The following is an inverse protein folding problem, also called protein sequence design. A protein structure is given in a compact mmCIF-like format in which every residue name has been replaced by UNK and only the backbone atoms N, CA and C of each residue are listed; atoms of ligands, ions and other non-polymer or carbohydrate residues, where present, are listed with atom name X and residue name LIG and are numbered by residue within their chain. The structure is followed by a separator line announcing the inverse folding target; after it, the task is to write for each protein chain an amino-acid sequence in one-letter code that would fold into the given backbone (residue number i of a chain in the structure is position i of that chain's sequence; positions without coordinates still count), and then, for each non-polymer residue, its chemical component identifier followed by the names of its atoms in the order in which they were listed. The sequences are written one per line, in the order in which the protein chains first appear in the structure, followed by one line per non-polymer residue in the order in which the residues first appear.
data_IF_027577644976
#
_entry.id   IF_027577644976
#
_cell.length_a   1.000
_cell.length_b   1.000
_cell.length_c   1.000
_cell.angle_alpha   90.00
_cell.angle_beta   90.00
_cell.angle_gamma   90.00
#
_symmetry.space_group_name_H-M   'P 1'
#
loop_
_entity.id
_entity.type
_entity.pdbx_description
1 polymer ?
#
# COMPACT_ATOMS: atom_id res chain seq x y z
N UNK A 1 -4.84 19.80 -6.61
CA UNK A 1 -4.34 18.38 -5.22
C UNK A 1 -3.56 17.67 -6.51
N UNK A 2 -2.57 17.91 -5.86
CA UNK A 2 -0.88 17.40 -6.21
C UNK A 2 -1.19 16.03 -5.67
N UNK A 3 -1.55 14.98 -5.94
CA UNK A 3 -0.60 13.31 -6.13
C UNK A 3 0.36 13.19 -6.54
N UNK A 4 1.73 13.16 -5.03
CA UNK A 4 3.06 13.14 -5.89
C UNK A 4 2.69 11.80 -6.69
N UNK A 5 2.73 11.33 -7.65
CA UNK A 5 2.88 10.21 -8.16
C UNK A 5 4.89 10.12 -8.55
N UNK A 6 5.47 8.74 -8.33
CA UNK A 6 6.64 8.86 -9.05
C UNK A 6 7.00 7.36 -9.98
N UNK A 7 7.10 8.20 -11.10
CA UNK A 7 6.88 6.67 -11.94
C UNK A 7 8.54 6.57 -12.56
N UNK A 8 9.20 5.61 -11.85
CA UNK A 8 10.23 5.24 -12.91
C UNK A 8 9.73 4.52 -13.99
N UNK A 9 10.25 4.43 -15.26
CA UNK A 9 9.83 4.64 -16.56
C UNK A 9 10.11 2.71 -16.65
N UNK A 10 8.45 2.24 -16.68
CA UNK A 10 7.92 1.04 -17.02
C UNK A 10 8.39 -0.47 -15.77
N UNK A 11 8.55 0.45 -14.76
CA UNK A 11 9.16 -1.05 -13.81
C UNK A 11 8.38 -0.90 -11.88
N UNK A 12 9.13 0.93 -11.56
CA UNK A 12 8.32 1.18 -10.44
C UNK A 12 7.22 2.01 -10.58
N UNK A 13 5.98 2.17 -9.73
CA UNK A 13 5.00 3.28 -9.92
C UNK A 13 4.77 3.16 -8.24
N UNK A 14 5.08 4.25 -7.58
CA UNK A 14 4.77 4.58 -6.19
C UNK A 14 3.80 6.02 -6.05
N UNK A 15 2.39 5.74 -5.70
CA UNK A 15 1.77 6.92 -5.71
C UNK A 15 1.21 6.88 -4.22
N UNK A 16 1.07 8.38 -3.92
CA UNK A 16 0.65 8.31 -2.11
C UNK A 16 -0.49 8.90 -2.43
N UNK A 17 -1.67 8.68 -2.34
CA UNK A 17 -3.13 9.15 -1.77
C UNK A 17 -2.85 9.80 -0.40
N UNK A 18 -2.67 11.07 -0.19
CA UNK A 18 -2.75 12.15 0.75
C UNK A 18 -4.07 12.77 1.43
N UNK A 19 -5.35 12.48 0.48
CA UNK A 19 -6.52 12.64 1.47
C UNK A 19 -6.87 12.20 2.29
N UNK A 20 -6.45 10.89 2.49
CA UNK A 20 -7.39 10.09 3.48
C UNK A 20 -6.49 10.36 5.17
N UNK A 21 -5.47 10.80 4.90
CA UNK A 21 -4.99 11.44 6.22
C UNK A 21 -4.89 13.06 6.43
N UNK A 22 -4.45 13.55 5.04
CA UNK A 22 -4.35 15.02 5.65
C UNK A 22 -6.09 16.42 5.19
N UNK A 23 -6.93 15.12 4.81
CA UNK A 23 -8.35 15.92 4.94
C UNK A 23 -9.43 15.01 5.83
N UNK A 24 -9.06 13.91 5.71
CA UNK A 24 -10.21 13.10 6.65
C UNK A 24 -9.93 12.42 7.63
N UNK A 25 -8.50 12.07 8.24
CA UNK A 25 -7.71 11.36 9.04
C UNK A 25 -7.59 12.64 10.01
N UNK A 26 -7.06 13.68 9.85
CA UNK A 26 -6.45 14.62 11.26
C UNK A 26 -7.77 15.49 11.26
N UNK A 27 -8.65 15.51 10.54
CA UNK A 27 -9.82 16.56 10.43
C UNK A 27 -10.99 15.53 11.16
N UNK A 28 -10.94 14.86 11.88
CA UNK A 28 -11.58 13.49 12.37
C UNK A 28 -13.13 13.69 11.41
N UNK A 29 -13.39 13.58 10.29
CA UNK A 29 -13.97 13.89 9.18
C UNK A 29 -14.79 11.95 8.90
N UNK A 30 -15.23 11.25 9.61
CA UNK A 30 -15.90 10.16 9.53
C UNK A 30 -16.68 9.74 7.59
N UNK A 31 -17.66 10.60 7.29
CA UNK A 31 -17.75 10.50 6.34
C UNK A 31 -17.18 11.01 5.15
N UNK A 32 -16.48 12.30 5.06
CA UNK A 32 -15.25 12.29 4.15
C UNK A 32 -14.45 11.09 3.79
N UNK A 33 -13.99 10.33 5.36
CA UNK A 33 -13.06 9.15 4.96
C UNK A 33 -13.51 7.78 4.13
N UNK A 34 -15.02 7.71 4.71
CA UNK A 34 -15.95 6.78 3.99
C UNK A 34 -16.33 7.30 2.80
N UNK A 35 -16.28 8.44 2.03
CA UNK A 35 -16.54 8.93 0.82
C UNK A 35 -15.18 8.45 -0.04
N UNK A 36 -14.08 8.66 0.08
CA UNK A 36 -12.74 8.59 -0.14
C UNK A 36 -12.71 6.94 -0.54
N UNK A 37 -12.68 6.64 0.65
CA UNK A 37 -12.78 5.00 0.46
C UNK A 37 -13.29 4.53 -0.79
N UNK A 38 -14.98 4.86 -0.72
CA UNK A 38 -15.54 4.71 -1.93
C UNK A 38 -15.24 4.76 -3.12
N UNK A 39 -14.76 6.02 -3.24
CA UNK A 39 -13.80 6.61 -4.65
C UNK A 39 -12.83 5.94 -4.74
N UNK A 40 -11.91 5.98 -3.43
CA UNK A 40 -10.86 4.60 -4.32
C UNK A 40 -11.10 2.92 -4.73
N UNK A 41 -12.20 2.60 -4.50
CA UNK A 41 -12.66 1.58 -4.27
C UNK A 41 -12.84 1.60 -6.04
N UNK A 42 -13.74 2.41 -6.65
CA UNK A 42 -13.77 2.56 -7.93
C UNK A 42 -12.69 2.66 -8.86
N UNK A 43 -11.41 4.04 -8.18
CA UNK A 43 -10.09 3.61 -9.14
C UNK A 43 -9.57 2.63 -9.04
N UNK A 44 -9.20 1.73 -7.96
CA UNK A 44 -9.06 0.45 -7.69
C UNK A 44 -9.65 -0.38 -8.76
N UNK A 45 -10.98 -0.34 -8.96
CA UNK A 45 -11.49 -1.65 -10.13
C UNK A 45 -11.12 -1.01 -11.34
N UNK A 46 -10.97 0.21 -11.66
CA UNK A 46 -10.22 0.67 -12.84
C UNK A 46 -9.10 0.13 -13.47
N UNK A 47 -8.19 0.12 -12.41
CA UNK A 47 -6.61 0.04 -12.42
C UNK A 47 -6.25 -1.62 -12.66
N UNK A 48 -7.46 -2.80 -11.53
CA UNK A 48 -7.69 -3.82 -11.93
C UNK A 48 -7.60 -4.24 -13.25
N UNK A 49 -8.14 -3.76 -13.96
CA UNK A 49 -8.57 -4.01 -15.62
C UNK A 49 -7.60 -3.54 -16.46
N UNK A 50 -6.63 -2.76 -16.18
CA UNK A 50 -5.49 -2.76 -17.11
C UNK A 50 -3.76 -2.93 -16.44
N UNK A 51 -3.56 -3.84 -15.20
CA UNK A 51 -2.88 -4.21 -15.06
C UNK A 51 -2.95 -6.07 -15.90
N UNK A 52 -1.08 -5.98 -16.04
CA UNK A 52 -0.78 -6.84 -16.78
C UNK A 52 -0.21 -8.13 -16.19
N UNK A 53 -0.02 -9.45 -16.47
CA UNK A 53 0.02 -10.55 -16.21
C UNK A 53 1.35 -10.65 -15.37
N UNK A 54 2.53 -9.79 -15.24
CA UNK A 54 3.82 -9.66 -14.47
C UNK A 54 3.79 -8.33 -14.11
N UNK A 55 2.31 -7.54 -13.42
CA UNK A 55 2.42 -6.42 -12.68
C UNK A 55 2.59 -6.83 -11.48
N UNK A 56 2.49 -6.11 -10.22
CA UNK A 56 2.66 -6.57 -8.78
C UNK A 56 2.19 -5.65 -8.29
N UNK A 57 0.58 -5.57 -7.88
CA UNK A 57 0.15 -4.37 -7.37
C UNK A 57 0.42 -4.48 -5.34
N UNK A 58 0.77 -3.36 -4.90
CA UNK A 58 0.57 -3.27 -3.59
C UNK A 58 -0.21 -2.35 -2.57
N UNK A 59 -0.95 -2.53 -1.67
CA UNK A 59 -1.27 -1.53 -1.33
C UNK A 59 -1.34 -1.70 0.23
N UNK A 60 -0.61 -0.22 0.73
CA UNK A 60 -0.45 -0.38 2.14
C UNK A 60 -0.76 1.27 2.17
N UNK A 61 -0.07 1.04 3.51
CA UNK A 61 -0.32 2.58 4.49
C UNK A 61 0.74 2.65 5.70
N UNK A 62 0.97 4.17 5.68
CA UNK A 62 2.50 4.58 6.37
C UNK A 62 2.22 4.31 7.66
N UNK A 63 0.74 4.61 8.24
CA UNK A 63 0.50 4.92 9.86
C UNK A 63 -0.90 4.52 9.95
N UNK A 64 -1.69 4.50 11.13
CA UNK A 64 -3.17 4.76 11.35
C UNK A 64 -3.36 5.99 11.34
N UNK A 65 -4.81 5.93 11.16
CA UNK A 65 -5.40 7.57 11.23
C UNK A 65 -6.81 7.28 11.73
N UNK A 66 -7.40 6.83 12.81
CA UNK A 66 -8.87 6.50 12.80
C UNK A 66 -9.61 7.80 12.71
N UNK A 67 -10.25 7.89 12.04
CA UNK A 67 -11.10 9.46 11.97
C UNK A 67 -12.51 9.30 13.03
N UNK A 68 -12.51 8.55 14.13
CA UNK A 68 -13.46 8.47 15.15
C UNK A 68 -12.87 9.15 16.23
N UNK A 69 -11.21 8.97 15.90
CA UNK A 69 -10.30 9.42 17.45
C UNK A 69 -10.12 10.58 18.22
N UNK A 70 -10.22 10.40 18.96
CA UNK A 70 -9.54 11.84 19.79
C UNK A 70 -8.73 12.49 19.77
N UNK A 71 -8.81 13.44 19.67
CA UNK A 71 -7.21 14.40 18.94
C UNK A 71 -6.96 14.57 17.36
N UNK A 72 -5.68 14.92 17.16
CA UNK A 72 -5.75 15.55 15.74
C UNK A 72 -4.29 14.57 15.03
N UNK A 73 -3.60 13.72 16.05
CA UNK A 73 -2.56 13.18 15.65
C UNK A 73 -3.11 12.02 15.06
N UNK A 74 -2.07 11.16 14.15
CA UNK A 74 -2.13 9.71 13.98
C UNK A 74 -2.37 8.64 15.18
N UNK A 75 -2.90 7.50 14.67
CA UNK A 75 -3.71 6.90 15.65
C UNK A 75 -2.48 5.20 15.09
N UNK A 76 -2.48 4.43 16.45
CA UNK A 76 -1.74 3.25 16.63
C UNK A 76 -2.30 1.33 15.85
N UNK A 77 -3.24 1.94 14.97
CA UNK A 77 -3.92 0.71 14.17
C UNK A 77 -2.33 0.26 13.45
N UNK A 78 -2.44 -1.07 13.38
CA UNK A 78 -2.07 -2.16 12.41
C UNK A 78 -2.67 -1.36 11.01
N UNK A 79 -1.63 -1.36 9.96
CA UNK A 79 -1.69 -0.73 8.41
C UNK A 79 -1.78 -2.17 7.93
N UNK A 80 -3.01 -2.12 6.65
CA UNK A 80 -2.87 -3.26 6.03
C UNK A 80 -1.77 -3.02 4.85
N UNK A 81 -1.49 -5.00 4.59
CA UNK A 81 -0.46 -5.24 3.56
C UNK A 81 -1.20 -5.81 2.16
N UNK A 82 -1.58 -5.50 1.09
CA UNK A 82 -2.40 -6.54 0.38
C UNK A 82 -2.09 -6.20 -1.02
N UNK A 83 -1.71 -7.24 -1.19
CA UNK A 83 -0.60 -7.41 -2.83
C UNK A 83 -1.61 -8.65 -3.73
N UNK A 84 -1.43 -8.33 -4.83
CA UNK A 84 -2.33 -8.40 -6.16
C UNK A 84 -1.49 -8.66 -7.41
N UNK A 85 -1.46 -9.84 -8.02
CA UNK A 85 -0.91 -9.71 -9.70
C UNK A 85 -2.29 -10.80 -10.67
N UNK A 86 -2.49 -10.66 -11.41
CA UNK A 86 -3.24 -10.86 -12.47
C UNK A 86 -2.52 -12.83 -12.32
N UNK A 87 -1.28 -13.16 -12.31
CA UNK A 87 -0.92 -14.06 -12.68
C UNK A 87 -0.83 -15.21 -10.85
N UNK A 88 -1.24 -14.19 -10.07
CA UNK A 88 -1.53 -14.95 -8.66
C UNK A 88 -2.65 -16.06 -8.46
N UNK A 89 -1.99 -17.51 -8.05
CA UNK A 89 -3.04 -19.10 -8.23
C UNK A 89 -3.67 -19.17 -7.38
N UNK A 90 -4.00 -18.32 -6.30
CA UNK A 90 -4.16 -18.50 -5.31
C UNK A 90 -4.90 -17.09 -4.31
N UNK A 91 -5.77 -17.09 -3.30
CA UNK A 91 -5.56 -16.27 -2.09
C UNK A 91 -5.42 -16.80 -1.07
N UNK A 92 -4.63 -15.73 0.11
CA UNK A 92 -4.33 -16.57 1.30
C UNK A 92 -4.18 -14.95 2.30
N UNK A 93 -3.88 -15.67 3.59
CA UNK A 93 -3.32 -14.46 4.33
C UNK A 93 -2.34 -14.51 4.71
N UNK A 94 -1.11 -13.34 4.64
CA UNK A 94 0.49 -13.74 5.31
C UNK A 94 0.06 -13.55 6.67
N UNK A 95 1.37 -14.12 7.42
CA UNK A 95 1.77 -13.76 8.89
C UNK A 95 1.94 -12.61 8.75
N UNK A 96 1.62 -11.34 9.96
CA UNK A 96 1.82 -10.07 10.24
C UNK A 96 3.23 -9.95 10.78
N UNK A 97 3.45 -8.69 10.08
CA UNK A 97 4.62 -8.06 9.74
C UNK A 97 5.23 -7.38 11.27
N UNK A 98 6.47 -7.53 11.44
CA UNK A 98 6.62 -6.24 12.76
C UNK A 98 7.26 -4.97 12.26
N UNK A 99 7.63 -5.37 10.67
CA UNK A 99 8.13 -3.57 10.39
C UNK A 99 7.50 -3.34 8.75
N UNK A 100 7.94 -2.07 8.51
CA UNK A 100 7.54 -2.29 6.80
C UNK A 100 8.24 -2.50 5.87
N UNK A 101 9.72 -2.63 6.52
CA UNK A 101 11.02 -2.92 5.60
C UNK A 101 10.92 -3.69 4.94
N UNK A 102 9.69 -5.14 4.72
CA UNK A 102 9.64 -6.42 4.23
C UNK A 102 8.92 -5.54 2.87
N UNK A 103 8.28 -4.42 2.85
CA UNK A 103 7.84 -4.05 1.36
C UNK A 103 9.03 -3.43 0.75
N UNK A 104 9.95 -2.63 1.05
CA UNK A 104 10.95 -2.57 0.60
C UNK A 104 12.33 -3.91 -0.09
N UNK A 105 11.99 -4.74 0.66
CA UNK A 105 12.80 -6.25 0.57
C UNK A 105 12.32 -6.61 -0.49
N UNK A 106 10.68 -6.85 -0.81
CA UNK A 106 10.09 -7.36 -1.49
C UNK A 106 10.15 -7.01 -3.31
N UNK A 107 10.00 -5.16 -2.66
CA UNK A 107 10.42 -4.62 -4.01
C UNK A 107 11.65 -4.87 -5.18
N UNK A 108 12.80 -4.76 -3.67
CA UNK A 108 14.44 -5.09 -4.31
C UNK A 108 14.19 -6.42 -4.73
N UNK A 109 13.83 -7.72 -3.98
CA UNK A 109 13.85 -8.91 -4.91
C UNK A 109 13.08 -9.41 -5.71
N UNK A 110 11.86 -8.94 -6.29
CA UNK A 110 11.00 -8.80 -7.05
C UNK A 110 12.02 -8.22 -8.53
N UNK A 111 12.84 -7.12 -8.45
CA UNK A 111 13.47 -6.51 -9.19
C UNK A 111 15.30 -7.13 -9.36
N UNK A 112 15.21 -8.17 -8.52
CA UNK A 112 16.76 -8.74 -8.41
C UNK A 112 17.63 -7.73 -7.84
N UNK A 113 17.23 -6.76 -7.19
CA UNK A 113 18.19 -5.67 -6.77
C UNK A 113 18.65 -6.22 -5.07
N UNK A 114 19.62 -6.33 -4.82
CA UNK A 114 20.14 -6.79 -3.41
C UNK A 114 20.23 -5.59 -2.46
N UNK A 115 19.54 -5.60 -1.51
CA UNK A 115 19.39 -4.94 -0.62
C UNK A 115 20.58 -4.74 0.46
N UNK A 116 20.97 -3.16 0.80
CA UNK A 116 21.97 -2.80 1.35
C UNK A 116 22.25 -3.82 2.95
N UNK A 117 24.04 -3.98 2.94
CA UNK A 117 24.32 -5.16 4.57
C UNK A 117 23.23 -4.49 5.78
N UNK A 118 22.70 -4.93 6.96
CA UNK A 118 22.09 -4.30 7.80
C UNK A 118 20.86 -4.14 7.59
N UNK A 119 19.82 -4.07 6.25
CA UNK A 119 18.97 -3.95 6.32
C UNK A 119 17.68 -4.84 6.87
N UNK A 120 16.72 -4.13 8.33
CA UNK A 120 15.78 -5.26 8.12
C UNK A 120 15.00 -5.61 7.21
N UNK A 121 13.95 -6.19 7.29
CA UNK A 121 12.94 -7.08 6.72
C UNK A 121 13.18 -7.98 5.73
N UNK A 122 12.52 -8.71 5.67
CA UNK A 122 12.39 -10.17 4.66
C UNK A 122 10.93 -10.05 3.26
N UNK A 123 11.86 -10.47 2.71
CA UNK A 123 11.14 -10.40 1.08
C UNK A 123 9.88 -11.44 1.52
N UNK A 124 8.85 -10.65 1.27
CA UNK A 124 7.55 -11.98 0.70
C UNK A 124 7.27 -11.92 -0.12
N UNK A 125 8.01 -12.16 -1.10
CA UNK A 125 7.88 -12.33 -2.62
C UNK A 125 7.52 -13.94 -3.06
N UNK A 126 8.29 -14.71 -2.38
CA UNK A 126 7.90 -16.04 -2.73
C UNK A 126 6.74 -16.85 -1.86
N UNK A 127 6.39 -15.91 -0.91
CA UNK A 127 4.69 -16.33 -0.25
C UNK A 127 3.43 -15.33 -1.49
N UNK A 128 4.18 -14.85 -2.44
CA UNK A 128 3.19 -13.84 -3.28
C UNK A 128 2.86 -14.82 -4.64
N UNK A 129 3.72 -15.61 -4.68
CA UNK A 129 3.85 -16.50 -6.39
C UNK A 129 2.39 -17.77 -6.34
#
# INVERSE_FOLDING_TARGET
RRQRQMCIRDRLCFVNLVDFDALWGHRRNVKGYAEELERFDVKLGELLKVLREDDLLIITADHGNDPTYKGTDHTREQVMFVAYSPSMKGSGKLEDQDTFAVIGATIADNFGVQMPEGTIGTSLLAELK
#
